data_IF_339004480532
#
_entry.id   IF_339004480532
#
_cell.length_a   1.000
_cell.length_b   1.000
_cell.length_c   1.000
_cell.angle_alpha   90.00
_cell.angle_beta   90.00
_cell.angle_gamma   90.00
#
_symmetry.space_group_name_H-M   'P 1'
#
loop_
_entity.id
_entity.type
_entity.pdbx_description
1 polymer ?
#
# COMPACT_ATOMS: atom_id res chain seq x y z
N UNK A 1 1.05 -20.75 14.80
CA UNK A 1 0.22 -20.96 13.65
C UNK A 1 -0.91 -22.17 13.98
N UNK A 2 -2.22 -22.07 13.37
CA UNK A 2 -3.22 -22.77 13.69
C UNK A 2 -3.17 -24.07 12.37
N UNK A 3 -3.43 -25.41 13.48
CA UNK A 3 -3.17 -26.83 12.47
C UNK A 3 -4.46 -27.17 12.90
N UNK A 4 -5.18 -27.47 11.64
CA UNK A 4 -6.22 -28.40 11.68
C UNK A 4 -6.23 -29.80 10.94
N UNK A 5 -6.56 -31.17 11.64
CA UNK A 5 -6.92 -32.57 11.15
C UNK A 5 -7.53 -32.08 10.02
N UNK A 6 -7.22 -32.64 8.44
CA UNK A 6 -8.00 -32.56 7.44
C UNK A 6 -9.30 -33.79 7.62
N UNK A 7 -8.52 -34.47 8.13
CA UNK A 7 -10.35 -35.64 8.59
C UNK A 7 -10.87 -35.36 9.86
N UNK A 8 -10.91 -34.35 10.25
CA UNK A 8 -11.55 -33.85 11.56
C UNK A 8 -11.09 -32.78 12.55
N UNK A 9 -12.63 -31.69 11.65
CA UNK A 9 -12.52 -29.95 12.03
C UNK A 9 -12.54 -30.05 13.80
N UNK A 10 -12.82 -31.15 14.48
CA UNK A 10 -12.97 -30.89 16.02
C UNK A 10 -11.48 -31.17 16.97
N UNK A 11 -10.43 -31.49 15.60
CA UNK A 11 -8.55 -31.75 15.98
C UNK A 11 -8.27 -30.93 15.57
N UNK A 12 -7.93 -29.28 16.42
CA UNK A 12 -7.55 -28.19 16.07
C UNK A 12 -6.65 -27.89 17.28
N UNK A 13 -5.35 -27.19 16.66
CA UNK A 13 -3.72 -27.16 17.49
C UNK A 13 -3.11 -25.71 17.03
N UNK A 14 -2.96 -25.22 18.69
CA UNK A 14 -2.42 -24.24 18.32
C UNK A 14 -0.87 -24.28 18.91
N UNK A 15 0.55 -23.99 18.28
CA UNK A 15 1.75 -24.47 18.55
C UNK A 15 1.87 -22.93 19.95
N UNK A 16 2.04 -23.63 21.28
CA UNK A 16 2.39 -22.17 22.33
C UNK A 16 4.08 -21.76 21.78
N UNK A 17 4.42 -20.81 21.66
CA UNK A 17 5.39 -20.11 21.04
C UNK A 17 6.85 -20.29 22.41
N UNK A 18 5.87 -19.85 23.27
CA UNK A 18 7.11 -20.02 24.51
C UNK A 18 7.48 -21.56 25.20
N UNK A 19 6.85 -22.58 25.56
CA UNK A 19 6.63 -24.04 25.80
C UNK A 19 7.19 -24.94 24.90
N UNK A 20 7.15 -24.51 23.16
CA UNK A 20 6.85 -25.41 22.24
C UNK A 20 5.87 -26.30 21.89
N UNK A 21 4.70 -26.48 23.05
CA UNK A 21 3.89 -27.53 23.13
C UNK A 21 2.60 -27.14 22.13
N UNK A 22 1.78 -28.09 21.90
CA UNK A 22 0.56 -28.15 21.27
C UNK A 22 -0.82 -28.14 22.09
N UNK A 23 -1.20 -27.42 21.80
CA UNK A 23 -2.26 -26.69 22.53
C UNK A 23 -3.80 -27.49 21.79
N UNK A 24 -4.44 -27.92 22.61
CA UNK A 24 -5.81 -28.64 21.59
C UNK A 24 -6.50 -27.52 21.99
N UNK A 25 -7.44 -27.07 20.85
CA UNK A 25 -8.32 -26.25 20.74
C UNK A 25 -9.96 -27.41 20.54
N UNK A 26 -10.72 -25.97 21.36
CA UNK A 26 -12.11 -27.15 21.10
C UNK A 26 -13.33 -26.26 20.23
N UNK A 27 -13.40 -27.02 19.11
CA UNK A 27 -14.54 -26.56 18.17
C UNK A 27 -15.88 -25.57 18.75
N UNK A 28 -16.01 -24.34 18.43
CA UNK A 28 -16.94 -23.49 19.21
C UNK A 28 -18.18 -23.58 18.38
N UNK A 29 -18.62 -24.46 16.83
CA UNK A 29 -19.71 -24.58 16.32
C UNK A 29 -20.57 -25.52 16.89
N UNK A 30 -21.60 -25.49 17.15
CA UNK A 30 -22.59 -26.18 17.36
C UNK A 30 -22.69 -27.45 16.16
N UNK A 31 -22.92 -28.48 16.57
CA UNK A 31 -23.37 -29.23 15.85
C UNK A 31 -22.09 -30.17 14.54
N UNK A 32 -20.79 -29.46 14.84
CA UNK A 32 -19.45 -30.69 14.59
C UNK A 32 -19.64 -32.22 14.86
N UNK A 33 -19.88 -33.18 14.40
CA UNK A 33 -19.58 -34.88 15.09
C UNK A 33 -17.87 -34.95 14.97
N UNK A 34 -17.39 -35.32 15.88
CA UNK A 34 -16.16 -36.28 15.62
C UNK A 34 -15.80 -36.84 14.69
N UNK A 35 -14.93 -36.52 13.71
CA UNK A 35 -14.84 -37.21 12.63
C UNK A 35 -15.48 -36.60 11.37
N UNK A 36 -15.90 -35.57 11.74
CA UNK A 36 -16.55 -34.75 10.39
C UNK A 36 -15.49 -33.73 9.66
N UNK A 37 -14.34 -34.20 8.69
CA UNK A 37 -14.00 -34.10 7.63
C UNK A 37 -14.15 -32.33 7.11
N UNK A 38 -13.07 -31.99 6.75
CA UNK A 38 -12.84 -30.15 7.20
C UNK A 38 -13.45 -30.09 5.33
N UNK A 39 -13.57 -31.03 4.53
CA UNK A 39 -14.04 -30.72 3.22
C UNK A 39 -16.21 -31.33 3.45
N UNK A 40 -16.33 -31.89 4.17
CA UNK A 40 -17.52 -32.05 4.51
C UNK A 40 -18.23 -30.74 5.39
N UNK A 41 -17.29 -30.46 6.59
CA UNK A 41 -17.67 -29.23 7.43
C UNK A 41 -17.30 -27.91 6.16
N UNK A 42 -16.94 -27.66 5.23
CA UNK A 42 -16.92 -26.67 4.21
C UNK A 42 -18.56 -26.79 3.34
N UNK A 43 -18.73 -28.08 2.80
CA UNK A 43 -20.35 -28.46 1.81
C UNK A 43 -21.28 -27.57 2.80
N UNK A 44 -20.70 -28.55 4.24
CA UNK A 44 -22.29 -27.93 4.82
C UNK A 44 -23.00 -26.80 5.35
N UNK A 45 -21.84 -25.84 5.21
CA UNK A 45 -21.45 -24.10 5.74
C UNK A 45 -22.35 -23.60 4.18
N UNK A 46 -21.60 -24.07 2.86
CA UNK A 46 -22.45 -23.56 1.70
C UNK A 46 -23.91 -23.98 1.54
N UNK A 47 -24.07 -25.06 2.03
CA UNK A 47 -25.63 -25.64 1.99
C UNK A 47 -26.52 -24.49 2.63
N UNK A 48 -26.01 -23.98 4.15
CA UNK A 48 -26.69 -23.41 4.67
C UNK A 48 -26.60 -22.04 4.47
N UNK A 49 -25.69 -21.21 3.78
CA UNK A 49 -25.51 -19.77 3.14
C UNK A 49 -26.49 -20.12 1.30
N UNK A 50 -26.89 -21.09 0.72
CA UNK A 50 -27.76 -20.98 0.29
C UNK A 50 -29.42 -20.80 0.19
N UNK A 51 -29.50 -21.08 0.81
CA UNK A 51 -30.76 -20.72 1.34
C UNK A 51 -31.45 -19.77 2.01
N UNK A 52 -30.29 -19.02 2.17
CA UNK A 52 -29.95 -17.33 3.47
C UNK A 52 -30.51 -16.44 1.08
N UNK A 53 -31.63 -16.44 1.57
CA UNK A 53 -32.09 -15.39 0.72
C UNK A 53 -31.46 -14.10 1.15
N UNK A 54 -30.90 -13.74 0.27
CA UNK A 54 -29.64 -12.17 0.19
C UNK A 54 -30.74 -11.50 -0.17
N UNK A 55 -30.93 -10.96 1.65
CA UNK A 55 -32.09 -9.86 1.85
C UNK A 55 -31.54 -8.66 1.21
N UNK A 56 -31.16 -8.06 -0.05
CA UNK A 56 -30.80 -7.07 -0.27
C UNK A 56 -31.52 -5.99 0.09
N UNK A 57 -31.04 -5.41 1.19
CA UNK A 57 -31.32 -4.33 1.97
C UNK A 57 -31.09 -3.26 0.87
N UNK A 58 -31.90 -2.79 0.27
CA UNK A 58 -32.15 -1.47 -0.39
C UNK A 58 -30.73 -0.35 -0.10
N UNK A 59 -30.45 -0.10 1.51
CA UNK A 59 -29.61 0.41 1.83
C UNK A 59 -28.37 0.57 1.39
N UNK A 60 -28.19 -0.86 1.35
CA UNK A 60 -27.03 -1.65 1.33
C UNK A 60 -26.04 -1.39 -0.24
N UNK A 61 -27.21 -1.48 -1.09
CA UNK A 61 -27.40 -1.02 -2.40
C UNK A 61 -26.71 0.12 -2.54
N UNK A 62 -27.56 1.16 -2.11
CA UNK A 62 -27.15 2.95 -1.88
C UNK A 62 -26.24 2.93 -1.49
N UNK A 63 -25.07 1.82 -0.77
CA UNK A 63 -23.78 2.46 0.08
C UNK A 63 -22.80 2.20 -0.70
N UNK A 64 -23.41 0.99 -1.48
CA UNK A 64 -22.48 0.41 -2.48
C UNK A 64 -22.11 1.13 -3.42
N UNK A 65 -23.13 1.41 -4.10
CA UNK A 65 -23.05 2.17 -4.92
C UNK A 65 -22.31 4.08 -4.80
N UNK A 66 -23.14 4.43 -3.76
CA UNK A 66 -21.92 5.98 -3.11
C UNK A 66 -20.44 5.27 -2.95
N UNK A 67 -20.05 4.45 -2.50
CA UNK A 67 -18.72 4.07 -2.03
C UNK A 67 -18.41 3.87 -3.15
N UNK A 68 -18.62 3.42 -4.63
CA UNK A 68 -17.97 3.64 -5.99
C UNK A 68 -18.26 4.53 -6.56
N UNK A 69 -19.25 5.64 -6.44
CA UNK A 69 -18.67 6.82 -6.59
C UNK A 69 -17.75 7.78 -6.31
N UNK A 70 -17.41 7.61 -4.79
CA UNK A 70 -16.47 7.98 -4.34
C UNK A 70 -15.31 7.25 -4.23
N UNK A 71 -14.92 6.11 -4.54
CA UNK A 71 -13.52 5.39 -5.38
C UNK A 71 -13.05 6.62 -6.96
N UNK A 72 -14.48 6.39 -7.64
CA UNK A 72 -14.00 7.17 -8.81
C UNK A 72 -13.68 8.77 -8.78
N UNK A 73 -14.11 9.45 -7.68
CA UNK A 73 -13.72 10.63 -7.87
C UNK A 73 -12.16 10.70 -7.10
N UNK A 74 -12.21 9.82 -5.75
CA UNK A 74 -10.56 10.07 -5.65
C UNK A 74 -9.90 9.37 -6.82
N UNK A 75 -10.36 8.64 -7.47
CA UNK A 75 -9.16 8.33 -8.76
C UNK A 75 -9.25 9.72 -9.58
N UNK A 76 -9.81 9.89 -9.71
CA UNK A 76 -9.96 11.08 -10.87
C UNK A 76 -8.99 12.43 -10.40
N UNK A 77 -9.44 12.72 -9.05
CA UNK A 77 -8.65 13.68 -8.43
C UNK A 77 -6.65 13.04 -8.07
N UNK A 78 -6.03 12.29 -8.13
CA UNK A 78 -5.44 11.56 -8.68
C UNK A 78 -4.24 11.67 -9.98
N UNK A 79 -5.25 11.40 -10.75
CA UNK A 79 -4.92 11.48 -12.09
C UNK A 79 -4.49 13.38 -12.16
N UNK A 80 -6.06 13.90 -12.12
CA UNK A 80 -5.86 15.25 -11.93
C UNK A 80 -4.21 15.84 -11.46
N UNK A 81 -4.11 14.98 -10.40
CA UNK A 81 -2.90 15.80 -9.61
C UNK A 81 -1.71 15.21 -10.25
N UNK A 82 -1.41 14.07 -11.09
CA UNK A 82 -0.40 13.40 -11.51
C UNK A 82 -0.12 14.15 -12.74
N UNK A 83 -1.14 14.87 -13.58
CA UNK A 83 -1.04 15.37 -14.55
C UNK A 83 -0.43 17.12 -14.50
N UNK A 84 -1.08 17.71 -13.43
CA UNK A 84 -0.82 18.91 -13.34
C UNK A 84 0.99 18.91 -12.70
N UNK A 85 1.31 17.79 -11.78
CA UNK A 85 2.91 17.56 -11.41
C UNK A 85 3.32 17.61 -12.99
N UNK A 86 3.02 17.05 -13.48
CA UNK A 86 3.69 16.45 -14.95
C UNK A 86 3.99 17.96 -15.67
N UNK A 87 2.87 18.59 -15.86
CA UNK A 87 2.78 19.40 -16.74
C UNK A 87 3.93 20.53 -16.21
N UNK A 88 4.12 21.21 -14.69
CA UNK A 88 4.75 21.81 -13.58
C UNK A 88 6.02 21.44 -13.96
N UNK A 89 6.56 20.56 -13.56
CA UNK A 89 7.74 20.11 -14.22
C UNK A 89 8.07 19.90 -15.30
N UNK A 90 7.49 19.97 -16.71
CA UNK A 90 7.98 19.64 -18.30
C UNK A 90 8.00 21.32 -18.07
N UNK A 91 7.07 22.28 -17.81
CA UNK A 91 7.53 23.86 -17.61
C UNK A 91 8.43 24.00 -17.23
N UNK A 92 8.99 24.10 -16.03
CA UNK A 92 10.26 24.23 -15.26
C UNK A 92 11.42 23.98 -15.97
N UNK A 93 11.48 22.88 -16.39
CA UNK A 93 12.67 21.66 -18.04
C UNK A 93 12.53 22.88 -18.83
N UNK A 94 11.55 23.07 -19.46
CA UNK A 94 11.89 24.33 -20.26
C UNK A 94 12.10 25.34 -19.96
N UNK A 95 11.91 26.05 -18.98
CA UNK A 95 12.35 27.11 -18.51
C UNK A 95 14.16 27.55 -18.23
N UNK A 96 14.13 26.09 -17.77
CA UNK A 96 15.58 25.95 -16.92
C UNK A 96 16.83 26.11 -18.91
N UNK A 97 16.24 25.43 -19.49
CA UNK A 97 16.56 25.31 -21.06
C UNK A 97 16.47 26.41 -22.15
N UNK A 98 15.97 27.23 -21.78
CA UNK A 98 15.79 28.59 -22.18
C UNK A 98 16.62 29.35 -22.10
N UNK A 99 16.82 29.49 -20.02
CA UNK A 99 17.81 30.11 -19.82
C UNK A 99 18.96 29.76 -20.30
N UNK A 100 19.63 28.76 -20.53
CA UNK A 100 21.03 28.24 -20.82
C UNK A 100 20.97 28.50 -22.18
N UNK A 101 20.28 28.35 -23.19
CA UNK A 101 20.18 28.78 -24.71
C UNK A 101 20.72 30.14 -24.62
N UNK A 102 20.07 31.20 -23.78
CA UNK A 102 20.84 33.09 -23.54
C UNK A 102 21.57 33.16 -23.16
N UNK A 103 22.57 32.26 -22.35
CA UNK A 103 24.20 32.42 -21.77
C UNK A 103 25.52 32.23 -22.67
N UNK A 104 25.22 31.77 -23.94
CA UNK A 104 25.89 31.87 -24.98
C UNK A 104 26.01 32.94 -25.87
N UNK A 105 27.52 33.24 -25.12
CA UNK A 105 28.15 34.26 -25.79
C UNK A 105 29.06 33.82 -26.71
N UNK A 106 28.94 34.43 -27.82
CA UNK A 106 30.01 33.77 -28.64
C UNK A 106 31.29 34.07 -28.90
N UNK A 107 32.03 33.24 -27.71
CA UNK A 107 33.69 33.78 -27.89
C UNK A 107 34.45 32.25 -28.19
N UNK A 108 34.64 32.38 -29.63
CA UNK A 108 35.37 31.77 -30.01
C UNK A 108 36.68 31.99 -29.81
N UNK A 109 37.99 31.05 -29.42
CA UNK A 109 38.99 31.12 -30.28
C UNK A 109 39.80 29.57 -30.21
N UNK A 110 40.46 29.00 -31.60
CA UNK A 110 41.05 28.14 -32.08
C UNK A 110 41.08 27.42 -31.70
N UNK A 111 41.32 26.47 -32.04
CA UNK A 111 41.71 24.67 -31.41
C UNK A 111 42.96 24.51 -30.64
N UNK A 112 43.33 23.97 -29.55
CA UNK A 112 44.81 23.23 -29.25
C UNK A 112 44.40 21.87 -28.26
N UNK A 113 44.70 21.11 -28.71
CA UNK A 113 45.08 20.08 -28.05
C UNK A 113 44.77 19.31 -26.73
N UNK A 114 44.24 18.03 -26.96
CA UNK A 114 43.98 16.90 -26.50
C UNK A 114 44.33 17.24 -24.31
N UNK A 115 43.48 15.89 -23.83
CA UNK A 115 43.38 15.52 -23.09
C UNK A 115 42.12 15.03 -22.15
N UNK A 116 41.15 14.07 -21.95
CA UNK A 116 40.17 13.45 -21.31
C UNK A 116 40.00 12.75 -20.11
N UNK A 117 39.49 11.97 -19.16
CA UNK A 117 38.37 13.29 -18.02
C UNK A 117 39.68 12.46 -16.88
N UNK A 118 38.42 13.05 -15.63
CA UNK A 118 37.30 13.17 -14.86
C UNK A 118 37.78 13.36 -13.82
N UNK A 119 36.75 14.23 -12.73
CA UNK A 119 36.27 13.97 -11.50
C UNK A 119 35.36 14.20 -11.25
N UNK A 120 35.34 12.60 -10.60
CA UNK A 120 33.94 11.83 -9.99
C UNK A 120 33.47 13.26 -9.10
N UNK A 121 32.08 13.26 -9.19
CA UNK A 121 30.61 14.25 -8.38
C UNK A 121 30.28 12.67 -7.08
N UNK A 122 30.56 13.25 -6.46
CA UNK A 122 29.79 12.50 -5.13
C UNK A 122 28.89 13.70 -4.21
N UNK A 123 27.93 13.36 -5.07
CA UNK A 123 26.49 14.19 -4.86
C UNK A 123 26.30 12.95 -3.18
N UNK A 124 26.26 13.68 -2.05
CA UNK A 124 25.63 12.91 -1.36
C UNK A 124 24.72 14.34 0.10
N UNK A 125 24.05 15.51 -1.12
CA UNK A 125 23.33 16.07 -0.25
C UNK A 125 21.31 15.56 -0.14
N UNK A 126 21.76 15.20 1.07
CA UNK A 126 20.47 14.28 2.00
C UNK A 126 19.43 15.40 1.75
N UNK A 127 18.25 14.35 1.76
CA UNK A 127 16.92 15.02 1.24
C UNK A 127 16.28 15.39 3.15
N UNK A 128 16.60 16.87 3.11
CA UNK A 128 16.06 17.57 3.94
C UNK A 128 14.85 17.61 3.78
N UNK A 129 14.01 16.72 4.19
CA UNK A 129 12.36 16.49 3.92
C UNK A 129 11.75 17.38 5.90
N UNK A 130 11.27 18.42 5.66
CA UNK A 130 10.55 19.40 6.74
C UNK A 130 10.23 18.08 8.06
N UNK A 131 10.63 18.05 8.98
CA UNK A 131 10.05 17.88 10.41
C UNK A 131 10.33 18.89 11.33
N UNK A 132 9.11 20.07 11.27
CA UNK A 132 8.66 21.08 11.64
C UNK A 132 8.95 20.72 13.54
N UNK A 133 10.27 20.93 13.89
CA UNK A 133 10.04 20.42 15.66
C UNK A 133 9.41 21.74 16.36
N UNK A 134 8.26 21.41 16.61
CA UNK A 134 7.48 22.74 17.74
C UNK A 134 7.91 22.73 18.69
N UNK A 135 8.95 23.88 18.94
CA UNK A 135 9.87 23.94 20.28
C UNK A 135 8.52 25.10 21.13
N UNK A 136 8.11 23.35 21.76
CA UNK A 136 7.43 24.75 23.37
C UNK A 136 8.46 24.53 24.85
N UNK A 137 9.04 25.54 24.51
CA UNK A 137 9.77 25.34 26.04
C UNK A 137 8.46 26.11 26.64
N UNK A 138 7.91 25.86 27.54
CA UNK A 138 7.34 26.27 29.27
C UNK A 138 7.22 25.57 30.34
N UNK A 139 8.43 26.79 30.64
CA UNK A 139 8.88 26.53 32.12
C UNK A 139 7.72 26.58 33.59
N UNK A 140 8.41 25.55 34.14
CA UNK A 140 8.26 25.51 35.98
C UNK A 140 7.51 26.46 36.38
N UNK A 141 6.55 26.65 36.61
CA UNK A 141 6.33 26.78 38.57
C UNK A 141 5.31 25.70 39.27
#
# INVERSE_FOLDING_TARGET
MLRIDPQDVTQAYIADPVNKALIKLKCLTPNVEPGTSWIEFQQSRKKIDSDVEKDIDPHADTIRQENAKFRRKVHQLHQDAEHELERKTRQKAREKYKKHSNNKTPNLPTPSSSQSPTPELENTEIDDWFIEHSNTKGEIR
#
